data_IF_345267953572
#
_entry.id   IF_345267953572
#
_cell.length_a   1.000
_cell.length_b   1.000
_cell.length_c   1.000
_cell.angle_alpha   90.00
_cell.angle_beta   90.00
_cell.angle_gamma   90.00
#
_symmetry.space_group_name_H-M   'P 1'
#
loop_
_entity.id
_entity.type
_entity.pdbx_description
1 polymer ?
#
# COMPACT_ATOMS: atom_id res chain seq x y z
N UNK A 1 -15.31 10.14 3.03
CA UNK A 1 -15.44 11.07 4.08
C UNK A 1 -13.87 11.23 4.94
N UNK A 2 -13.84 12.56 5.13
CA UNK A 2 -12.62 13.16 6.11
C UNK A 2 -12.11 12.83 7.26
N UNK A 3 -11.42 11.78 7.56
CA UNK A 3 -11.03 11.45 8.62
C UNK A 3 -11.39 12.25 9.93
N UNK A 4 -11.85 12.11 10.89
CA UNK A 4 -12.38 13.41 11.64
C UNK A 4 -11.06 13.00 13.10
N UNK A 5 -10.08 12.77 12.54
CA UNK A 5 -8.76 12.85 13.96
C UNK A 5 -7.80 13.75 13.51
N UNK A 6 -6.86 14.19 14.13
CA UNK A 6 -5.59 14.62 13.96
C UNK A 6 -4.47 13.75 13.48
N UNK A 7 -3.58 13.70 12.71
CA UNK A 7 -2.47 13.16 12.16
C UNK A 7 -1.31 13.34 13.41
N UNK A 8 -0.96 12.19 14.10
CA UNK A 8 -0.46 12.21 15.36
C UNK A 8 1.81 12.44 14.75
N UNK A 9 2.21 13.31 15.26
CA UNK A 9 3.79 13.31 15.00
C UNK A 9 4.53 12.01 15.16
N UNK A 10 3.86 11.02 16.00
CA UNK A 10 4.55 9.51 15.67
C UNK A 10 3.57 8.54 15.71
N UNK A 11 3.82 7.25 14.66
CA UNK A 11 3.34 5.78 14.58
C UNK A 11 4.22 5.09 14.77
N UNK A 12 3.44 3.62 15.90
CA UNK A 12 4.37 2.84 14.82
C UNK A 12 4.12 1.97 13.41
N UNK A 13 5.42 1.53 13.37
CA UNK A 13 5.32 1.19 11.91
C UNK A 13 5.84 -0.25 11.75
N UNK A 14 5.32 -0.90 10.72
CA UNK A 14 4.92 -2.39 10.45
C UNK A 14 5.76 -2.11 9.10
N UNK A 15 6.88 -2.66 8.73
CA UNK A 15 7.95 -2.98 7.75
C UNK A 15 7.16 -4.55 7.03
N UNK A 16 6.92 -4.61 5.69
CA UNK A 16 6.63 -5.58 4.73
C UNK A 16 7.00 -5.43 3.90
N UNK A 17 8.02 -6.06 3.43
CA UNK A 17 8.34 -6.51 1.91
C UNK A 17 7.19 -7.00 0.88
N UNK A 18 7.30 -5.92 -0.37
CA UNK A 18 6.56 -5.78 -1.01
C UNK A 18 5.57 -5.78 -1.34
N UNK A 19 4.76 -4.97 -0.15
CA UNK A 19 3.81 -4.94 -0.03
C UNK A 19 3.05 -3.31 0.56
N UNK A 20 2.60 -2.62 -0.06
CA UNK A 20 2.10 -1.14 0.07
C UNK A 20 1.03 -0.93 0.24
N UNK A 21 0.51 -0.05 0.86
CA UNK A 21 -0.55 0.83 1.07
C UNK A 21 -0.74 2.13 0.39
N UNK A 22 -1.70 2.60 -0.33
CA UNK A 22 -2.60 3.66 -0.88
C UNK A 22 -3.51 4.26 -0.29
N UNK A 23 -3.39 5.72 -0.13
CA UNK A 23 -4.27 6.39 0.30
C UNK A 23 -5.71 6.15 -0.30
N UNK A 24 -6.96 6.40 0.20
CA UNK A 24 -8.01 5.41 0.51
C UNK A 24 -8.55 4.02 0.08
N UNK A 25 -7.20 3.28 -0.24
CA UNK A 25 -6.90 2.30 -0.81
C UNK A 25 -7.34 0.91 0.54
N UNK A 26 -7.18 -0.36 0.40
CA UNK A 26 -7.58 -1.22 1.20
C UNK A 26 -6.92 -2.16 1.67
N UNK A 27 -5.79 -2.66 2.52
CA UNK A 27 -5.21 -3.44 2.77
C UNK A 27 -5.62 -4.80 3.79
N UNK A 28 -5.85 -5.71 3.74
CA UNK A 28 -6.04 -6.82 4.59
C UNK A 28 -5.00 -7.62 5.15
N UNK A 29 -5.19 -7.77 6.22
CA UNK A 29 -3.36 -8.34 6.29
C UNK A 29 -4.06 -9.45 7.24
N UNK A 30 -3.34 -10.22 7.76
CA UNK A 30 -2.95 -11.64 8.69
C UNK A 30 -1.82 -11.38 9.51
N UNK A 31 -2.34 -11.06 10.75
CA UNK A 31 -0.63 -10.65 12.17
C UNK A 31 -0.75 -12.30 12.74
N UNK A 32 0.55 -12.27 12.94
CA UNK A 32 0.82 -13.22 14.21
C UNK A 32 1.91 -13.24 14.81
N UNK A 33 2.50 -12.29 14.21
CA UNK A 33 4.16 -11.92 14.92
C UNK A 33 3.70 -11.54 16.50
N UNK A 34 4.05 -11.54 17.76
CA UNK A 34 3.82 -11.29 18.94
C UNK A 34 3.79 -9.74 19.05
N UNK A 35 4.73 -9.38 18.53
CA UNK A 35 5.42 -7.77 18.24
C UNK A 35 4.26 -6.86 17.61
N UNK A 36 3.60 -7.69 16.44
CA UNK A 36 3.05 -6.86 15.82
C UNK A 36 1.55 -7.00 16.55
N UNK A 37 1.11 -8.38 17.29
CA UNK A 37 0.03 -8.10 17.92
C UNK A 37 -0.16 -7.11 18.85
N UNK A 38 0.74 -6.78 19.78
CA UNK A 38 0.77 -5.78 20.58
C UNK A 38 1.41 -4.65 19.81
N UNK A 39 1.82 -4.52 18.50
CA UNK A 39 1.24 -3.42 17.64
C UNK A 39 0.06 -2.81 17.70
N UNK A 40 -1.17 -3.69 17.46
CA UNK A 40 -2.09 -3.66 17.00
C UNK A 40 -3.55 -3.07 18.06
N UNK A 41 -2.80 -3.95 19.15
CA UNK A 41 -3.70 -3.58 20.78
C UNK A 41 -3.17 -2.50 20.93
N UNK A 42 -2.03 -1.93 20.81
CA UNK A 42 -1.67 -0.41 21.49
C UNK A 42 -1.92 0.81 20.08
N UNK A 43 -2.28 -0.12 18.81
CA UNK A 43 -2.87 1.01 18.12
C UNK A 43 -4.66 1.02 18.00
N UNK A 44 -5.32 0.28 18.75
CA UNK A 44 -6.44 0.45 18.74
C UNK A 44 -6.86 1.22 20.02
N UNK A 45 -6.06 1.16 21.26
CA UNK A 45 -5.75 2.17 22.29
C UNK A 45 -6.35 4.08 22.10
N UNK A 46 -5.74 4.24 20.56
CA UNK A 46 -5.35 5.25 20.09
C UNK A 46 -6.87 5.77 19.24
N UNK A 47 -7.25 6.89 19.34
CA UNK A 47 -8.23 7.82 18.73
C UNK A 47 -7.64 7.26 17.07
N UNK A 48 -7.12 7.72 16.62
CA UNK A 48 -6.46 7.35 15.14
C UNK A 48 -6.49 5.95 14.83
N UNK A 49 -6.04 5.28 15.54
CA UNK A 49 -5.71 3.65 15.38
C UNK A 49 -4.74 3.33 14.07
N UNK A 50 -4.14 3.70 14.08
CA UNK A 50 -2.81 4.70 12.88
C UNK A 50 -2.04 3.89 13.17
N UNK A 51 -1.15 2.75 12.08
CA UNK A 51 -0.11 2.25 11.76
C UNK A 51 0.38 2.60 11.05
N UNK A 52 2.14 2.54 10.84
CA UNK A 52 2.58 3.11 9.47
C UNK A 52 3.19 1.56 8.56
N UNK A 53 2.53 1.67 7.24
CA UNK A 53 3.28 0.60 6.41
C UNK A 53 3.89 0.88 5.77
N UNK A 54 4.99 0.41 5.67
CA UNK A 54 6.21 0.75 4.95
C UNK A 54 7.53 -0.34 4.14
N UNK A 55 7.96 -0.23 3.24
CA UNK A 55 9.20 -1.36 3.06
C UNK A 55 9.96 -1.31 3.20
N UNK A 56 10.97 -2.31 3.60
CA UNK A 56 12.28 -2.29 4.33
C UNK A 56 13.17 -2.05 2.89
N UNK A 57 14.54 -1.37 3.25
CA UNK A 57 15.26 -1.01 2.37
C UNK A 57 16.66 -1.68 2.70
N UNK A 58 16.85 -3.23 3.34
CA UNK A 58 17.99 -3.75 3.53
C UNK A 58 17.33 -4.28 4.87
N UNK A 59 18.44 -5.10 5.48
CA UNK A 59 17.96 -5.58 6.46
C UNK A 59 17.53 -4.85 7.83
N UNK A 60 18.12 -4.01 8.14
CA UNK A 60 17.50 -3.47 9.54
C UNK A 60 16.94 -1.83 8.88
N UNK A 61 17.37 -1.28 7.41
CA UNK A 61 16.82 0.10 7.04
C UNK A 61 15.57 -0.13 6.28
N UNK A 62 14.95 0.88 6.20
CA UNK A 62 13.26 1.29 5.66
C UNK A 62 13.58 2.40 4.64
N UNK A 63 12.76 2.38 3.78
CA UNK A 63 12.67 3.56 2.86
C UNK A 63 12.07 4.59 3.64
N UNK A 64 12.45 5.71 3.42
CA UNK A 64 11.89 7.17 3.48
C UNK A 64 10.51 7.12 4.00
N UNK A 65 9.95 6.54 2.69
CA UNK A 65 7.94 6.89 2.78
C UNK A 65 7.46 5.75 2.43
N UNK A 66 6.63 5.88 3.79
CA UNK A 66 5.37 4.91 3.86
C UNK A 66 4.06 5.59 4.01
N UNK A 67 3.04 4.76 4.00
CA UNK A 67 1.33 5.38 3.82
C UNK A 67 1.33 4.64 5.62
N UNK A 68 0.33 5.44 6.03
CA UNK A 68 0.00 5.17 7.16
C UNK A 68 -1.79 4.84 6.93
N UNK A 69 -1.98 4.06 7.85
CA UNK A 69 -3.23 2.76 7.62
C UNK A 69 -3.68 2.98 9.02
N UNK A 70 -5.20 3.28 9.23
CA UNK A 70 -6.10 3.38 9.93
C UNK A 70 -6.73 1.46 9.88
N UNK A 71 -6.55 1.35 11.12
CA UNK A 71 -7.19 -0.22 11.22
C UNK A 71 -8.73 -0.14 11.22
N UNK A 72 -9.62 -0.64 10.40
CA UNK A 72 -10.83 -0.54 10.24
C UNK A 72 -11.47 -1.77 10.50
N UNK A 73 -11.01 -2.90 10.41
CA UNK A 73 -11.92 -3.85 10.18
C UNK A 73 -10.42 -4.63 11.19
N UNK A 74 -10.85 -5.67 12.27
CA UNK A 74 -10.34 -6.35 13.06
C UNK A 74 -11.30 -7.31 14.02
N UNK A 75 -10.27 -8.46 13.88
CA UNK A 75 -11.15 -9.62 14.52
C UNK A 75 -10.03 -10.58 14.57
N UNK A 76 -10.22 -11.31 16.20
CA UNK A 76 -9.48 -12.12 16.74
C UNK A 76 -9.86 -14.03 15.91
N UNK A 77 -8.77 -14.49 15.62
CA UNK A 77 -9.21 -16.12 15.30
C UNK A 77 -9.03 -16.97 16.70
N UNK A 78 -9.17 -18.17 16.01
CA UNK A 78 -9.44 -19.08 17.91
C UNK A 78 -7.67 -19.55 18.13
N UNK A 79 -6.85 -19.26 17.17
CA UNK A 79 -5.22 -19.60 17.39
C UNK A 79 -4.47 -18.26 17.44
N UNK A 80 -5.33 -17.21 18.28
CA UNK A 80 -4.73 -16.01 18.76
C UNK A 80 -3.71 -14.96 17.99
N UNK A 81 -4.56 -15.22 16.44
CA UNK A 81 -4.22 -14.07 15.34
C UNK A 81 -5.11 -13.08 15.02
N UNK A 82 -4.38 -12.27 14.36
CA UNK A 82 -5.52 -11.19 14.19
C UNK A 82 -5.88 -11.20 12.70
N UNK A 83 -6.99 -11.03 12.07
CA UNK A 83 -7.51 -10.87 10.66
C UNK A 83 -7.84 -9.02 10.88
N UNK A 84 -6.84 -8.25 10.61
CA UNK A 84 -7.07 -6.98 10.37
C UNK A 84 -7.41 -6.09 8.69
N UNK A 85 -7.70 -4.96 8.32
CA UNK A 85 -8.00 -4.13 7.36
C UNK A 85 -7.60 -2.89 7.52
N UNK A 86 -6.46 -2.78 7.18
CA UNK A 86 -6.49 -1.30 7.46
C UNK A 86 -6.29 -0.44 6.36
N UNK A 87 -7.58 1.06 6.16
CA UNK A 87 -7.58 1.92 5.17
C UNK A 87 -6.65 2.58 4.82
N UNK A 88 -6.19 3.52 3.93
CA UNK A 88 -4.85 4.05 3.50
C UNK A 88 -5.46 5.23 4.12
N UNK A 89 -4.48 5.82 4.65
CA UNK A 89 -5.00 7.48 5.24
C UNK A 89 -4.04 8.42 4.59
N UNK A 90 -2.82 8.76 4.58
CA UNK A 90 -2.18 9.55 4.03
C UNK A 90 -0.71 8.96 4.05
N UNK A 91 -0.06 9.41 3.24
CA UNK A 91 1.76 9.10 3.13
C UNK A 91 2.11 10.17 4.42
N UNK A 92 3.22 9.15 4.09
CA UNK A 92 4.73 10.04 5.59
C UNK A 92 5.59 9.89 4.89
N UNK A 93 6.84 10.59 5.28
CA UNK A 93 8.26 10.53 5.56
C UNK A 93 8.65 10.23 6.78
N UNK A 94 9.22 9.37 7.39
CA UNK A 94 10.15 8.60 8.26
C UNK A 94 10.90 9.76 9.00
N UNK A 95 11.01 10.07 9.90
CA UNK A 95 11.77 10.85 10.54
C UNK A 95 13.11 9.58 11.25
N UNK A 96 13.17 10.28 12.87
CA UNK A 96 14.14 9.66 14.08
C UNK A 96 13.08 8.56 14.75
N UNK A 97 14.08 7.64 14.72
CA UNK A 97 13.45 6.44 15.59
C UNK A 97 13.17 6.89 16.88
N UNK A 98 11.88 6.45 17.40
CA UNK A 98 12.00 6.63 19.02
C UNK A 98 12.30 5.23 19.80
N UNK A 99 13.07 5.72 20.36
CA UNK A 99 13.93 4.45 21.67
C UNK A 99 13.07 4.21 22.50
N UNK A 100 12.55 3.25 22.64
CA UNK A 100 11.37 2.57 23.78
C UNK A 100 11.52 1.64 24.07
N UNK A 101 10.55 0.72 25.01
CA UNK A 101 10.33 -0.66 24.98
C UNK A 101 9.44 -1.83 24.60
N UNK A 102 8.39 -0.73 23.53
CA UNK A 102 7.77 -1.50 23.18
C UNK A 102 8.47 -2.61 21.99
N UNK A 103 7.81 -3.65 21.28
CA UNK A 103 8.38 -4.73 20.80
C UNK A 103 8.42 -4.21 19.09
N UNK A 104 8.14 -3.49 18.97
CA UNK A 104 8.04 -2.62 17.49
C UNK A 104 8.63 -1.51 17.62
N UNK A 105 9.16 -1.53 16.24
CA UNK A 105 9.55 -0.07 16.10
C UNK A 105 8.41 1.47 16.17
N UNK A 106 8.75 2.28 16.24
CA UNK A 106 8.20 3.62 16.50
C UNK A 106 8.82 5.07 15.89
N UNK A 107 7.82 5.30 15.04
CA UNK A 107 9.01 6.59 14.60
C UNK A 107 8.43 8.37 14.70
N UNK A 108 9.20 8.85 14.47
CA UNK A 108 8.29 10.46 14.07
C UNK A 108 8.31 10.18 13.09
N UNK A 109 6.76 11.14 12.06
CA UNK A 109 6.71 11.03 10.95
C UNK A 109 6.45 12.67 10.29
N UNK A 110 6.77 13.15 9.52
CA UNK A 110 6.09 14.47 8.83
C UNK A 110 5.11 14.09 7.39
N UNK A 111 4.06 14.87 7.61
CA UNK A 111 3.28 14.55 6.39
C UNK A 111 2.96 15.59 5.09
N UNK A 112 3.92 16.66 5.21
CA UNK A 112 4.72 17.76 4.35
C UNK A 112 4.39 17.40 3.07
N UNK A 113 4.07 17.62 2.12
CA UNK A 113 4.19 17.42 0.59
C UNK A 113 2.67 16.45 0.42
N UNK A 114 1.98 15.32 1.51
CA UNK A 114 1.24 14.50 1.05
C UNK A 114 -0.44 15.19 1.44
N UNK A 115 -0.50 16.21 1.24
CA UNK A 115 -2.06 17.08 1.61
C UNK A 115 -3.29 16.53 0.65
N UNK A 116 -2.65 16.28 -0.23
CA UNK A 116 -3.17 15.61 -1.46
C UNK A 116 -4.39 13.89 -0.93
N UNK A 117 -3.54 13.38 0.03
CA UNK A 117 -3.64 12.02 0.17
C UNK A 117 -4.81 11.89 1.07
N UNK A 118 -5.40 13.30 2.07
CA UNK A 118 -6.38 13.78 2.67
C UNK A 118 -7.78 14.39 2.36
N UNK A 119 -7.62 14.86 0.54
CA UNK A 119 -8.58 15.49 0.30
C UNK A 119 -9.45 14.42 -0.88
N UNK A 120 -10.25 14.85 -1.57
CA UNK A 120 -10.82 13.97 -2.29
C UNK A 120 -10.27 13.16 -3.26
N UNK A 121 -11.02 12.03 -4.03
CA UNK A 121 -10.24 11.42 -4.71
C UNK A 121 -9.51 12.26 -6.34
N UNK A 122 -8.02 11.79 -6.79
CA UNK A 122 -7.65 11.92 -7.28
C UNK A 122 -8.56 11.53 -8.96
N UNK A 123 -8.25 12.14 -10.14
CA UNK A 123 -8.99 12.37 -11.25
C UNK A 123 -7.85 12.12 -11.98
N UNK A 124 -7.74 11.49 -13.50
CA UNK A 124 -7.12 11.30 -14.22
C UNK A 124 -7.87 11.40 -15.48
N UNK A 125 -8.28 12.39 -15.82
CA UNK A 125 -8.47 12.83 -17.29
C UNK A 125 -7.90 12.40 -18.83
N UNK A 126 -7.11 11.99 -18.31
CA UNK A 126 -5.80 11.09 -19.82
C UNK A 126 -5.96 9.60 -19.78
N UNK A 127 -6.76 8.82 -19.00
CA UNK A 127 -7.16 7.55 -19.01
C UNK A 127 -7.64 6.91 -19.97
N UNK A 128 -6.63 5.93 -20.75
CA UNK A 128 -7.43 5.36 -21.48
C UNK A 128 -7.97 3.85 -21.36
N UNK A 129 -8.60 3.60 -20.67
CA UNK A 129 -9.63 2.52 -19.93
C UNK A 129 -9.20 1.44 -20.89
N UNK A 130 -9.67 1.42 -22.25
CA UNK A 130 -9.71 0.52 -23.07
C UNK A 130 -7.98 -0.09 -23.62
N UNK A 131 -6.71 0.90 -23.74
CA UNK A 131 -5.84 0.33 -23.14
C UNK A 131 -5.33 -0.36 -22.34
N UNK A 132 -5.73 0.27 -21.15
CA UNK A 132 -4.92 -0.35 -20.01
C UNK A 132 -5.56 -1.77 -19.79
N UNK A 133 -7.29 -1.87 -20.29
CA UNK A 133 -7.54 -2.91 -20.00
C UNK A 133 -6.92 -4.33 -21.13
N UNK A 134 -6.75 -3.84 -22.42
CA UNK A 134 -5.92 -4.58 -23.32
C UNK A 134 -4.58 -5.29 -23.00
N UNK A 135 -3.65 -4.48 -21.81
CA UNK A 135 -2.61 -4.55 -21.53
C UNK A 135 -2.83 -5.75 -20.35
N UNK A 136 -3.72 -5.26 -19.50
CA UNK A 136 -4.00 -5.75 -18.47
C UNK A 136 -4.75 -7.40 -18.81
N UNK A 137 -5.57 -7.93 -19.72
CA UNK A 137 -6.07 -8.79 -20.22
C UNK A 137 -4.77 -9.88 -21.02
N UNK A 138 -3.86 -9.05 -21.34
CA UNK A 138 -2.39 -9.80 -21.63
C UNK A 138 -1.46 -10.64 -20.74
N UNK A 139 -1.07 -9.06 -19.65
CA UNK A 139 -0.59 -9.64 -18.49
C UNK A 139 -0.82 -10.58 -17.82
N UNK A 140 -2.36 -10.89 -17.84
CA UNK A 140 -3.12 -12.14 -16.82
C UNK A 140 -3.08 -12.75 -17.10
N UNK A 141 -3.24 -12.86 -18.70
CA UNK A 141 -3.34 -14.20 -19.44
C UNK A 141 -2.00 -15.03 -19.82
N UNK A 142 -1.09 -14.09 -19.54
CA UNK A 142 0.84 -14.65 -19.52
C UNK A 142 0.80 -15.12 -17.78
N UNK A 143 -0.07 -15.26 -17.15
CA UNK A 143 0.46 -15.20 -15.64
C UNK A 143 -0.52 -16.71 -15.33
N UNK A 144 -1.69 -16.86 -16.09
CA UNK A 144 -2.82 -18.06 -15.62
C UNK A 144 -3.53 -17.02 -14.50
N UNK A 145 -3.96 -16.13 -14.46
CA UNK A 145 -4.24 -15.49 -13.38
C UNK A 145 -5.80 -14.95 -13.83
N UNK A 146 -6.96 -15.21 -12.73
CA UNK A 146 -8.20 -14.98 -12.85
C UNK A 146 -8.80 -13.93 -12.38
N UNK A 147 -9.44 -13.13 -12.75
CA UNK A 147 -10.18 -11.77 -12.25
C UNK A 147 -11.37 -11.93 -12.82
N UNK A 148 -11.87 -10.92 -11.57
CA UNK A 148 -13.02 -10.91 -11.73
C UNK A 148 -13.20 -9.11 -12.89
N UNK A 149 -13.41 -9.10 -14.21
CA UNK A 149 -13.12 -7.84 -15.08
C UNK A 149 -13.93 -6.97 -14.65
N UNK A 150 -15.76 -7.57 -14.43
CA UNK A 150 -16.56 -6.43 -14.58
C UNK A 150 -16.11 -5.88 -13.25
N UNK A 151 -15.79 -6.37 -12.15
CA UNK A 151 -15.72 -5.51 -11.09
C UNK A 151 -14.86 -4.61 -11.29
N UNK A 152 -13.90 -4.71 -12.02
CA UNK A 152 -12.43 -3.75 -12.36
C UNK A 152 -12.96 -2.76 -13.59
N UNK A 153 -13.96 -3.04 -14.13
CA UNK A 153 -14.52 -1.79 -15.30
C UNK A 153 -15.85 -1.07 -14.45
N UNK A 154 -16.24 -1.08 -13.76
CA UNK A 154 -16.83 -0.18 -12.62
C UNK A 154 -16.29 0.38 -11.73
N UNK A 155 -14.84 -0.03 -11.58
CA UNK A 155 -13.86 0.69 -10.25
C UNK A 155 -13.48 2.30 -11.27
N UNK A 156 -14.04 3.33 -9.78
CA UNK A 156 -13.40 4.33 -10.08
C UNK A 156 -11.73 4.57 -10.88
N UNK A 157 -11.47 5.29 -11.24
CA UNK A 157 -9.91 5.11 -11.89
C UNK A 157 -8.80 5.22 -10.73
N UNK A 158 -8.85 5.69 -9.83
CA UNK A 158 -7.84 6.21 -8.63
C UNK A 158 -7.77 4.39 -8.03
N UNK A 159 -9.57 4.05 -7.55
CA UNK A 159 -9.47 3.07 -7.08
C UNK A 159 -8.56 1.61 -7.72
N UNK A 160 -9.07 1.62 -9.07
CA UNK A 160 -8.60 1.06 -9.78
C UNK A 160 -6.74 0.81 -10.06
N UNK A 161 -6.33 2.30 -10.27
CA UNK A 161 -4.47 1.91 -10.67
C UNK A 161 -3.75 1.91 -9.02
N UNK A 162 -4.65 2.08 -7.32
CA UNK A 162 -4.16 1.91 -6.22
C UNK A 162 -4.36 0.58 -5.99
N UNK A 163 -5.13 -0.02 -6.69
CA UNK A 163 -5.07 -1.82 -6.39
C UNK A 163 -4.56 -2.38 -7.19
N UNK A 164 -4.16 -2.48 -7.96
CA UNK A 164 -3.60 -2.70 -9.60
C UNK A 164 -2.35 -2.60 -8.95
N UNK A 165 -1.67 -1.20 -8.22
CA UNK A 165 -0.19 -0.90 -7.56
C UNK A 165 -0.08 -1.81 -6.83
N UNK A 166 -0.79 -2.00 -5.62
CA UNK A 166 -1.29 -2.85 -4.31
C UNK A 166 -0.82 -4.52 -5.04
N UNK A 167 -2.02 -5.08 -5.83
CA UNK A 167 -1.62 -6.23 -6.25
C UNK A 167 -0.84 -7.20 -7.49
N UNK A 168 -0.54 -6.53 -8.42
CA UNK A 168 0.37 -6.96 -8.98
C UNK A 168 1.68 -7.29 -8.56
N UNK A 169 1.71 -8.32 -8.75
CA UNK A 169 3.64 -9.18 -8.55
C UNK A 169 4.49 -8.50 -8.86
N UNK A 170 5.10 -7.27 -8.34
CA UNK A 170 6.40 -6.49 -8.60
C UNK A 170 7.42 -6.53 -7.72
N UNK A 171 8.20 -6.14 -7.97
CA UNK A 171 9.67 -6.23 -7.10
C UNK A 171 9.45 -5.20 -6.10
N UNK A 172 10.18 -4.86 -5.15
CA UNK A 172 9.77 -4.06 -3.93
C UNK A 172 10.32 -2.93 -4.05
N UNK A 173 11.35 -2.57 -4.97
CA UNK A 173 11.92 -1.10 -5.46
C UNK A 173 10.43 -0.44 -6.61
N UNK A 174 9.46 -1.41 -7.54
CA UNK A 174 9.24 -1.00 -8.38
C UNK A 174 7.58 -0.46 -7.43
N UNK A 175 7.23 -1.16 -6.35
CA UNK A 175 6.35 -0.84 -5.38
C UNK A 175 6.65 0.17 -4.87
N UNK A 176 8.06 0.58 -4.70
CA UNK A 176 8.21 1.68 -3.97
C UNK A 176 7.97 3.16 -4.83
N UNK A 177 8.15 2.92 -6.07
CA UNK A 177 7.98 3.93 -6.87
C UNK A 177 6.63 4.18 -7.29
N UNK A 178 5.76 2.82 -7.31
CA UNK A 178 4.12 3.11 -7.11
C UNK A 178 3.75 3.96 -6.00
N UNK A 179 4.20 3.23 -4.89
CA UNK A 179 3.86 4.38 -3.60
C UNK A 179 4.13 6.46 -3.23
N UNK A 180 5.10 5.83 -4.11
CA UNK A 180 6.27 7.70 -3.99
C UNK A 180 5.78 8.35 -5.18
N UNK A 181 4.75 7.99 -6.56
CA UNK A 181 4.61 8.90 -7.40
C UNK A 181 3.96 9.72 -6.71
N UNK A 182 3.99 10.88 -7.06
CA UNK A 182 3.79 12.26 -7.06
C UNK A 182 2.00 12.18 -7.13
N UNK A 183 1.45 11.82 -8.04
CA UNK A 183 0.00 11.91 -8.71
C UNK A 183 -0.38 10.75 -8.72
N UNK A 184 -1.82 10.74 -9.44
CA UNK A 184 -2.52 9.77 -9.88
C UNK A 184 -2.18 9.35 -11.25
N UNK A 185 -1.61 10.16 -11.88
CA UNK A 185 -1.49 10.40 -13.45
C UNK A 185 0.09 9.71 -13.88
N UNK A 186 0.95 10.53 -12.91
CA UNK A 186 2.57 9.15 -12.63
C UNK A 186 2.55 8.04 -12.45
N UNK A 187 1.30 7.43 -11.04
CA UNK A 187 1.37 6.29 -10.47
C UNK A 187 0.75 5.46 -12.00
N UNK A 188 -0.03 5.92 -13.22
CA UNK A 188 -0.82 4.95 -13.56
C UNK A 188 0.60 5.08 -14.94
N UNK A 189 1.16 5.68 -15.07
CA UNK A 189 2.23 5.54 -16.03
C UNK A 189 3.50 4.86 -15.73
N UNK A 190 3.90 4.80 -14.44
CA UNK A 190 4.66 3.53 -13.83
C UNK A 190 4.26 2.59 -13.86
N UNK A 191 2.89 2.62 -13.11
CA UNK A 191 2.17 1.11 -13.33
C UNK A 191 2.15 0.19 -14.75
N UNK A 192 1.67 1.17 -15.78
CA UNK A 192 1.82 1.12 -17.42
C UNK A 192 3.01 0.34 -18.04
N UNK A 193 4.03 1.27 -17.58
CA UNK A 193 5.59 1.05 -17.78
C UNK A 193 6.17 -0.56 -17.60
N UNK A 194 5.72 -0.37 -15.95
CA UNK A 194 6.41 -1.75 -15.54
C UNK A 194 5.38 -3.41 -15.30
N UNK A 195 4.01 -2.64 -16.23
CA UNK A 195 2.94 -4.40 -17.05
C UNK A 195 3.97 -4.36 -18.44
N UNK A 196 4.11 -3.12 -19.16
CA UNK A 196 4.77 -3.47 -20.21
C UNK A 196 6.34 -3.87 -20.89
N UNK A 197 6.93 -3.32 -19.56
CA UNK A 197 8.31 -4.54 -19.17
C UNK A 197 8.20 -5.61 -18.58
N UNK A 198 7.61 -5.64 -17.99
CA UNK A 198 7.10 -7.68 -18.04
C UNK A 198 6.84 -8.39 -18.77
N UNK A 199 5.69 -8.00 -19.57
CA UNK A 199 5.16 -8.34 -20.85
C UNK A 199 6.12 -8.93 -21.84
N UNK A 200 7.34 -7.67 -21.94
CA UNK A 200 8.51 -8.00 -22.66
C UNK A 200 9.86 -8.96 -22.36
N UNK A 201 10.03 -8.64 -20.94
CA UNK A 201 10.83 -9.34 -20.20
C UNK A 201 10.27 -10.91 -20.02
N UNK A 202 8.82 -11.09 -20.25
CA UNK A 202 8.28 -12.70 -19.71
C UNK A 202 8.57 -13.44 -21.16
N UNK A 203 9.29 -12.71 -22.39
CA UNK A 203 9.89 -13.51 -23.49
C UNK A 203 10.85 -14.25 -22.77
N UNK A 204 11.57 -14.35 -21.95
CA UNK A 204 12.60 -14.90 -21.86
C UNK A 204 12.28 -15.75 -20.26
N UNK A 205 11.41 -16.65 -20.19
CA UNK A 205 11.37 -17.82 -19.27
C UNK A 205 12.70 -18.17 -19.33
N UNK A 206 13.50 -17.72 -18.24
CA UNK A 206 14.85 -18.54 -17.99
C UNK A 206 14.07 -20.23 -17.79
N UNK A 207 13.94 -21.60 -18.26
CA UNK A 207 14.22 -22.40 -17.64
C UNK A 207 15.30 -22.55 -17.09
N UNK A 208 15.13 -22.91 -15.47
CA UNK A 208 16.07 -23.52 -14.45
C UNK A 208 15.12 -24.20 -13.48
#
# INVERSE_FOLDING_TARGET
MAFSFDLPDSIPVFPLPKAVLLPRSRLPLHIFEPRYLSMIEDAMKTPGRLIGMIQPAGEDRLHTIGCAGRLTQFSETDDGRYMITLTGVSRYRLQDEIEGFTPYRKFNVVWDGFDADRKNAESDKGMNREALFGLLQRYFEGRGLSTDWEAMKEAEDELLINSLSMLLDFEAEDKQALLEAPSLITRRETLITLIEYSLRSGGEAIVQ
#
